data_IF_574682002232
#
_entry.id   IF_574682002232
#
_cell.length_a   1.000
_cell.length_b   1.000
_cell.length_c   1.000
_cell.angle_alpha   90.00
_cell.angle_beta   90.00
_cell.angle_gamma   90.00
#
_symmetry.space_group_name_H-M   'P 1'
#
loop_
_entity.id
_entity.type
_entity.pdbx_description
1 polymer ?
#
# COMPACT_ATOMS: atom_id res chain seq x y z
N UNK A 1 -6.98 -18.03 2.81
CA UNK A 1 -6.36 -16.44 3.50
C UNK A 1 -5.23 -17.16 4.63
N UNK A 2 -4.63 -16.09 4.79
CA UNK A 2 -2.98 -15.80 5.19
C UNK A 2 -2.75 -16.72 6.54
N UNK A 3 -3.79 -17.10 6.76
CA UNK A 3 -3.95 -18.08 7.94
C UNK A 3 -3.86 -19.30 7.67
N UNK A 4 -4.03 -19.63 7.16
CA UNK A 4 -4.48 -20.85 6.59
C UNK A 4 -2.85 -21.29 5.56
N UNK A 5 -2.77 -22.71 6.19
CA UNK A 5 -1.54 -23.38 6.35
C UNK A 5 -0.91 -23.55 4.64
N UNK A 6 -1.78 -24.53 4.19
CA UNK A 6 -1.87 -24.65 2.72
C UNK A 6 -1.35 -23.20 1.94
N UNK A 7 -1.71 -21.69 2.21
CA UNK A 7 -1.03 -21.06 1.62
C UNK A 7 -0.12 -19.88 2.04
N UNK A 8 0.29 -20.55 3.55
CA UNK A 8 0.90 -19.24 4.08
C UNK A 8 2.74 -19.60 4.10
N UNK A 9 3.18 -18.61 3.55
CA UNK A 9 4.64 -18.01 3.28
C UNK A 9 5.19 -19.60 4.26
N UNK A 10 6.52 -20.10 3.86
CA UNK A 10 7.08 -20.29 4.99
C UNK A 10 7.97 -19.53 6.39
N UNK A 11 8.41 -18.53 5.45
CA UNK A 11 9.24 -17.65 5.83
C UNK A 11 8.29 -16.73 7.12
N UNK A 12 6.85 -16.86 7.00
CA UNK A 12 6.07 -15.86 7.92
C UNK A 12 6.23 -16.61 9.19
N UNK A 13 6.15 -15.72 10.52
CA UNK A 13 6.26 -15.77 11.76
C UNK A 13 5.02 -16.40 12.28
N UNK A 14 4.59 -17.43 12.93
CA UNK A 14 3.26 -17.91 13.72
C UNK A 14 2.37 -16.80 14.07
N UNK A 15 3.30 -15.63 14.05
CA UNK A 15 2.83 -14.66 15.29
C UNK A 15 2.35 -13.26 14.34
N UNK A 16 3.11 -13.24 12.95
CA UNK A 16 2.89 -12.64 11.87
C UNK A 16 3.65 -11.39 12.64
N UNK A 17 4.50 -10.83 13.62
CA UNK A 17 5.56 -9.94 13.99
C UNK A 17 6.42 -9.67 12.81
N UNK A 18 6.76 -10.07 11.87
CA UNK A 18 7.68 -9.95 10.58
C UNK A 18 6.72 -9.69 9.21
N UNK A 19 5.03 -9.69 9.79
CA UNK A 19 4.03 -9.16 8.48
C UNK A 19 4.06 -7.76 8.40
N UNK A 20 4.19 -6.67 7.23
CA UNK A 20 3.89 -5.69 6.92
C UNK A 20 2.46 -5.57 6.07
N UNK A 21 1.62 -4.75 6.07
CA UNK A 21 0.58 -4.38 5.65
C UNK A 21 0.42 -3.09 4.92
N UNK A 22 1.44 -2.83 3.92
CA UNK A 22 1.79 -1.69 3.20
C UNK A 22 0.31 -1.54 2.19
N UNK A 23 0.05 -0.27 2.60
CA UNK A 23 -1.31 -0.07 1.41
C UNK A 23 -0.92 1.33 1.05
N UNK A 24 -1.36 1.73 -0.29
CA UNK A 24 -1.44 3.00 -1.12
C UNK A 24 -2.56 3.98 -1.03
N UNK A 25 -2.70 5.18 -0.72
CA UNK A 25 -3.92 5.89 -0.90
C UNK A 25 -4.46 6.31 -1.96
N UNK A 26 -5.36 6.40 -2.89
CA UNK A 26 -5.65 7.00 -4.29
C UNK A 26 -6.50 8.23 -3.66
N UNK A 27 -7.15 8.66 -2.87
CA UNK A 27 -7.83 8.91 -2.53
C UNK A 27 -9.49 9.43 -3.13
N UNK A 28 -10.11 9.83 -2.40
CA UNK A 28 -11.85 9.22 -2.87
C UNK A 28 -12.21 7.87 -2.53
N UNK A 29 -11.78 7.16 -1.78
CA UNK A 29 -12.22 5.99 -1.36
C UNK A 29 -13.53 6.07 -0.64
N UNK A 30 -14.68 4.98 -0.89
CA UNK A 30 -16.29 5.17 -0.32
C UNK A 30 -15.98 5.03 0.99
N UNK A 31 -16.47 5.89 1.61
CA UNK A 31 -16.48 5.85 3.14
C UNK A 31 -16.60 4.54 4.21
N UNK A 32 -18.23 4.17 2.84
CA UNK A 32 -18.95 2.60 3.50
C UNK A 32 -17.57 1.86 3.24
N UNK A 33 -16.80 2.08 2.20
CA UNK A 33 -15.44 0.79 2.49
C UNK A 33 -14.49 1.21 3.34
N UNK A 34 -14.18 2.02 4.02
CA UNK A 34 -13.57 2.79 4.82
C UNK A 34 -13.95 1.79 6.17
N UNK A 35 -15.10 2.14 6.78
CA UNK A 35 -16.37 1.84 7.75
C UNK A 35 -16.02 0.27 7.94
N UNK A 36 -16.33 -1.21 6.47
CA UNK A 36 -16.30 -1.94 6.48
C UNK A 36 -14.73 -2.37 6.84
N UNK A 37 -13.80 -1.97 6.14
CA UNK A 37 -12.27 -2.25 6.94
C UNK A 37 -11.97 -1.52 8.15
N UNK A 38 -12.45 -0.85 8.74
CA UNK A 38 -12.59 -0.45 10.35
C UNK A 38 -13.72 -1.54 11.36
N UNK A 39 -14.45 -1.63 10.71
CA UNK A 39 -15.03 -2.76 11.11
C UNK A 39 -14.86 -4.45 11.11
N UNK A 40 -14.33 -5.00 10.34
CA UNK A 40 -14.01 -5.92 10.12
C UNK A 40 -12.30 -6.50 9.75
N UNK A 41 -11.73 -5.51 9.25
CA UNK A 41 -10.21 -5.81 9.09
C UNK A 41 -9.32 -4.88 10.13
N UNK A 42 -9.30 -3.89 10.04
CA UNK A 42 -8.37 -3.44 11.28
C UNK A 42 -8.41 -3.86 12.60
N UNK A 43 -9.55 -4.56 13.31
CA UNK A 43 -9.43 -4.92 14.52
C UNK A 43 -8.65 -6.50 14.52
N UNK A 44 -8.28 -7.59 12.94
CA UNK A 44 -7.35 -8.25 13.10
C UNK A 44 -5.77 -7.75 12.95
N UNK A 45 -5.94 -6.94 11.90
CA UNK A 45 -4.65 -6.52 12.30
C UNK A 45 -4.34 -6.10 13.42
N UNK A 46 -5.00 -5.53 14.40
CA UNK A 46 -4.70 -5.11 16.04
C UNK A 46 -4.67 -6.44 16.81
N UNK A 47 -5.33 -7.10 16.53
CA UNK A 47 -5.34 -8.61 17.09
C UNK A 47 -4.01 -9.40 17.16
N UNK A 48 -3.54 -9.09 16.11
CA UNK A 48 -1.69 -9.85 15.46
C UNK A 48 -0.69 -8.89 15.70
N UNK A 49 -1.14 -7.83 15.87
CA UNK A 49 -0.41 -6.53 16.17
C UNK A 49 0.72 -6.42 14.88
N UNK A 50 -0.40 -6.30 13.64
CA UNK A 50 0.91 -6.52 12.07
C UNK A 50 1.05 -5.19 12.40
N UNK A 51 2.25 -4.82 11.69
CA UNK A 51 2.37 -3.34 11.21
C UNK A 51 1.86 -3.23 9.84
N UNK A 52 1.17 -1.90 10.69
CA UNK A 52 -0.03 -1.66 9.34
C UNK A 52 0.80 0.19 8.70
N UNK A 53 1.16 0.01 7.46
CA UNK A 53 1.68 1.20 7.25
C UNK A 53 1.09 1.72 5.80
N UNK A 54 0.54 2.86 5.82
CA UNK A 54 -0.62 3.34 5.31
C UNK A 54 0.21 4.64 4.33
N UNK A 55 0.16 4.57 2.80
CA UNK A 55 1.23 5.80 2.68
C UNK A 55 0.77 6.37 0.89
N UNK A 56 0.88 7.60 0.87
CA UNK A 56 0.37 8.23 -0.30
C UNK A 56 1.14 9.24 -1.16
N UNK A 57 0.95 9.55 -2.18
CA UNK A 57 1.45 10.34 -3.25
C UNK A 57 1.62 12.38 -2.57
N UNK A 58 2.69 12.93 -2.05
CA UNK A 58 2.90 14.29 -1.77
C UNK A 58 2.56 15.16 -2.72
N UNK A 59 2.42 14.60 -4.18
CA UNK A 59 2.23 15.29 -5.12
C UNK A 59 2.52 14.80 -6.32
N UNK A 60 2.29 15.83 -7.40
CA UNK A 60 1.65 14.83 -9.05
C UNK A 60 3.64 14.32 -9.01
N UNK A 61 4.14 14.53 -9.00
CA UNK A 61 5.58 13.91 -8.97
C UNK A 61 6.40 13.39 -8.37
N UNK A 62 7.22 12.33 -8.77
CA UNK A 62 7.86 11.47 -8.28
C UNK A 62 8.88 11.95 -6.77
N UNK A 63 10.03 13.21 -7.49
CA UNK A 63 10.56 14.05 -7.32
C UNK A 63 9.94 14.87 -5.39
N UNK A 64 8.19 14.93 -5.20
CA UNK A 64 7.69 14.90 -4.62
C UNK A 64 7.04 14.43 -2.92
N UNK A 65 7.89 13.14 -3.39
CA UNK A 65 7.86 12.39 -2.63
C UNK A 65 6.76 11.56 -2.08
N UNK A 66 6.30 10.97 -0.83
CA UNK A 66 5.38 10.17 -0.11
C UNK A 66 4.83 11.24 0.90
N UNK A 67 3.53 10.53 1.48
CA UNK A 67 3.51 10.81 2.74
C UNK A 67 3.05 9.66 3.41
N UNK A 68 3.18 9.24 4.80
CA UNK A 68 3.63 8.35 5.49
C UNK A 68 1.94 8.52 6.53
N UNK A 69 0.94 8.14 5.94
CA UNK A 69 -0.90 8.73 6.52
C UNK A 69 -0.30 8.01 8.03
N UNK A 70 0.35 6.39 7.79
CA UNK A 70 0.14 6.27 9.18
C UNK A 70 1.34 4.72 8.65
N UNK A 71 1.92 4.51 10.35
CA UNK A 71 2.84 3.37 10.83
C UNK A 71 2.86 2.74 12.03
N UNK A 72 1.33 1.94 12.58
CA UNK A 72 0.99 1.58 13.45
C UNK A 72 0.63 -0.22 13.32
N UNK A 73 0.62 -0.58 14.83
CA UNK A 73 0.55 -2.24 14.80
C UNK A 73 -1.09 -1.86 15.81
N UNK A 74 -1.42 -0.73 15.73
CA UNK A 74 -2.44 -0.58 16.59
C UNK A 74 -3.35 0.22 15.50
N UNK A 75 -3.58 -0.12 14.32
CA UNK A 75 -4.39 0.83 13.44
C UNK A 75 -6.50 0.93 13.57
N UNK A 76 -6.84 2.05 13.77
CA UNK A 76 -8.48 2.28 13.78
C UNK A 76 -9.07 2.92 12.68
N UNK A 77 -8.10 3.82 11.57
CA UNK A 77 -9.06 4.20 11.07
C UNK A 77 -8.05 4.10 9.39
N UNK A 78 -8.88 4.28 8.15
CA UNK A 78 -8.14 4.66 6.94
C UNK A 78 -7.92 5.86 6.90
N UNK A 79 -7.16 6.67 5.84
CA UNK A 79 -7.32 7.88 5.89
C UNK A 79 -7.22 8.25 4.27
N UNK A 80 -8.87 8.09 3.54
CA UNK A 80 -9.11 8.26 2.53
C UNK A 80 -9.47 9.37 1.85
N UNK A 81 -9.50 10.79 2.64
CA UNK A 81 -9.94 11.98 2.40
C UNK A 81 -8.36 12.39 2.05
N UNK A 82 -8.07 12.89 1.10
CA UNK A 82 -6.83 13.68 0.42
C UNK A 82 -6.69 15.33 1.38
N UNK A 83 -7.76 16.03 1.27
CA UNK A 83 -7.74 17.38 2.44
C UNK A 83 -7.72 17.22 3.80
N UNK A 84 -8.28 16.15 4.27
CA UNK A 84 -8.11 15.80 5.93
C UNK A 84 -6.95 15.27 6.14
N UNK A 85 -5.94 14.74 5.23
CA UNK A 85 -5.01 13.81 5.32
C UNK A 85 -4.09 14.50 5.04
N UNK A 86 -4.21 15.65 3.79
CA UNK A 86 -2.95 16.31 3.32
C UNK A 86 -1.63 15.68 2.46
N UNK A 87 -2.62 14.92 1.38
CA UNK A 87 -2.25 13.97 0.28
C UNK A 87 -2.39 14.71 -1.28
N UNK A 88 -1.75 14.05 -2.44
CA UNK A 88 -2.04 13.96 -3.64
C UNK A 88 -3.13 12.98 -4.26
N UNK A 89 -4.40 12.98 -4.08
CA UNK A 89 -5.46 12.46 -4.61
C UNK A 89 -5.45 11.84 -6.20
N UNK A 90 -5.59 10.83 -6.63
CA UNK A 90 -5.59 10.36 -8.46
C UNK A 90 -6.78 11.39 -9.07
N UNK A 91 -7.65 11.87 -8.09
CA UNK A 91 -9.23 13.05 -9.17
C UNK A 91 -8.58 13.73 -8.90
N UNK A 92 -7.84 14.89 -8.23
CA UNK A 92 -7.06 15.86 -8.24
C UNK A 92 -6.27 16.08 -9.91
N UNK A 93 -5.63 14.65 -9.78
CA UNK A 93 -4.51 14.53 -11.04
C UNK A 93 -5.74 14.15 -11.98
N UNK A 94 -6.86 13.71 -12.24
CA UNK A 94 -7.68 13.94 -13.53
C UNK A 94 -7.96 15.03 -13.62
N UNK A 95 -8.84 15.80 -12.58
CA UNK A 95 -9.04 16.85 -13.57
C UNK A 95 -8.03 18.01 -13.74
N UNK A 96 -6.83 17.64 -13.26
CA UNK A 96 -5.42 18.76 -13.64
C UNK A 96 -5.31 18.17 -15.20
N UNK A 97 -5.25 17.30 -15.77
CA UNK A 97 -4.83 16.59 -17.34
C UNK A 97 -5.93 16.48 -17.55
N UNK A 98 -7.70 16.73 -16.94
CA UNK A 98 -9.12 16.64 -18.16
C UNK A 98 -8.90 14.93 -18.32
N UNK A 99 -9.11 14.93 -17.76
CA UNK A 99 -9.25 13.16 -17.97
C UNK A 99 -10.36 12.69 -16.97
N UNK A 100 -11.00 12.28 -17.18
CA UNK A 100 -12.17 11.19 -16.38
C UNK A 100 -11.69 10.16 -16.31
N UNK A 101 -11.87 9.66 -15.30
CA UNK A 101 -12.20 8.17 -14.90
C UNK A 101 -12.87 6.80 -15.39
N UNK A 102 -12.11 5.99 -16.05
CA UNK A 102 -13.05 5.36 -16.80
C UNK A 102 -12.88 3.85 -15.89
N UNK A 103 -14.05 2.72 -15.75
CA UNK A 103 -13.96 1.86 -15.00
C UNK A 103 -13.15 0.57 -15.59
N UNK A 104 -13.01 0.75 -17.08
CA UNK A 104 -12.93 -0.09 -17.93
C UNK A 104 -11.30 -0.79 -17.78
N UNK A 105 -10.54 0.38 -17.12
CA UNK A 105 -8.99 0.01 -16.97
C UNK A 105 -8.60 0.59 -15.56
N UNK A 106 -7.47 -0.22 -15.03
CA UNK A 106 -7.31 0.36 -13.55
C UNK A 106 -5.78 0.45 -13.81
N UNK A 107 -5.18 1.13 -14.87
CA UNK A 107 -3.73 1.84 -14.81
C UNK A 107 -3.46 2.55 -14.29
N UNK A 108 -4.05 3.84 -14.09
CA UNK A 108 -3.86 5.04 -13.33
C UNK A 108 -4.21 4.64 -11.70
N UNK A 109 -4.76 3.88 -11.31
CA UNK A 109 -4.84 3.27 -10.07
C UNK A 109 -3.49 2.26 -9.76
N UNK A 110 -2.91 1.48 -10.68
CA UNK A 110 -1.87 0.95 -10.16
C UNK A 110 -0.52 1.77 -10.13
N UNK A 111 -0.43 2.89 -11.40
CA UNK A 111 0.68 4.03 -11.14
C UNK A 111 0.55 4.52 -10.27
N UNK A 112 -0.98 5.08 -9.30
CA UNK A 112 -0.91 6.20 -8.47
C UNK A 112 -0.23 4.82 -6.79
N UNK A 113 -0.95 4.08 -7.02
CA UNK A 113 -0.33 2.86 -5.86
C UNK A 113 0.82 2.34 -5.74
N UNK A 114 1.50 1.95 -7.16
CA UNK A 114 2.26 1.17 -7.35
C UNK A 114 4.21 2.16 -6.90
N UNK A 115 4.14 3.19 -7.27
CA UNK A 115 5.38 4.15 -7.13
C UNK A 115 5.42 4.53 -5.34
N UNK A 116 4.69 4.77 -4.86
CA UNK A 116 4.57 5.00 -3.14
C UNK A 116 4.83 3.87 -2.61
N UNK A 117 4.21 2.40 -2.89
CA UNK A 117 5.04 1.11 -2.01
C UNK A 117 6.08 0.95 -2.50
N UNK A 118 6.66 0.67 -4.05
CA UNK A 118 8.09 0.63 -3.84
C UNK A 118 9.15 1.57 -3.43
N UNK A 119 8.68 3.11 -3.29
CA UNK A 119 9.39 3.97 -2.58
C UNK A 119 9.87 3.78 -1.07
N UNK A 120 8.53 3.47 -0.22
CA UNK A 120 8.01 3.40 0.94
C UNK A 120 9.32 2.21 1.00
N UNK A 121 9.17 1.19 0.91
CA UNK A 121 9.65 -0.70 0.59
C UNK A 121 11.39 -0.53 0.69
N UNK A 122 11.42 0.45 -0.21
CA UNK A 122 13.16 0.78 -0.56
C UNK A 122 14.20 1.50 0.45
N UNK A 123 13.05 2.48 0.60
CA UNK A 123 13.63 3.44 1.86
C UNK A 123 14.01 2.64 3.29
N UNK A 124 12.52 1.79 3.31
CA UNK A 124 12.67 1.45 5.25
C UNK A 124 13.28 0.01 5.25
N UNK A 125 13.03 -0.97 4.13
CA UNK A 125 13.67 -2.32 4.48
C UNK A 125 14.47 -2.11 3.76
N UNK A 126 15.27 -1.11 3.09
CA UNK A 126 17.00 -1.71 2.15
C UNK A 126 16.29 -2.61 1.04
N UNK A 127 17.95 -3.35 0.41
CA UNK A 127 18.19 -4.79 -0.43
C UNK A 127 17.53 -5.47 -0.34
N UNK A 128 17.04 -5.71 0.98
CA UNK A 128 16.73 -6.99 1.91
C UNK A 128 15.81 -7.96 0.84
N UNK A 129 16.36 -9.35 0.60
CA UNK A 129 15.03 -10.05 0.03
C UNK A 129 13.42 -10.02 0.72
N UNK A 130 12.86 -9.14 0.62
CA UNK A 130 11.44 -9.21 1.22
C UNK A 130 9.84 -10.16 0.16
N UNK A 131 9.73 -11.03 0.88
CA UNK A 131 8.61 -11.58 -0.43
C UNK A 131 7.13 -10.92 0.16
N UNK A 132 7.09 -10.01 -0.62
CA UNK A 132 5.84 -9.37 -1.02
C UNK A 132 4.72 -10.02 -1.86
N UNK A 133 3.40 -9.99 -1.53
CA UNK A 133 2.25 -10.56 -1.88
C UNK A 133 1.27 -9.02 -2.74
N UNK A 134 1.26 -8.93 -4.01
CA UNK A 134 0.55 -7.74 -4.15
C UNK A 134 -1.20 -8.46 -4.46
N UNK A 135 -1.92 -7.63 -4.28
CA UNK A 135 -3.57 -8.26 -4.69
C UNK A 135 -3.36 -7.58 -5.89
N UNK A 136 -2.85 -6.85 -6.90
CA UNK A 136 -2.95 -6.74 -8.20
C UNK A 136 -1.65 -7.30 -9.12
N UNK A 137 -2.10 -7.75 -9.95
CA UNK A 137 -1.29 -8.44 -10.91
C UNK A 137 0.28 -8.62 -11.01
N UNK A 138 0.89 -9.67 -10.84
CA UNK A 138 2.07 -9.98 -10.20
C UNK A 138 3.04 -9.00 -11.22
N UNK A 139 4.10 -8.37 -10.49
CA UNK A 139 5.11 -7.04 -11.72
C UNK A 139 6.23 -8.31 -10.86
N UNK A 140 7.20 -8.89 -11.55
CA UNK A 140 8.03 -9.94 -11.47
C UNK A 140 9.30 -8.84 -11.06
N UNK A 141 9.46 -8.83 -9.96
CA UNK A 141 10.38 -8.12 -9.21
C UNK A 141 11.70 -8.89 -9.53
N UNK A 142 12.63 -8.28 -10.75
CA UNK A 142 13.59 -9.05 -11.23
C UNK A 142 14.71 -8.60 -10.30
N UNK A 143 15.61 -9.83 -9.63
CA UNK A 143 16.70 -10.00 -8.91
C UNK A 143 17.68 -9.45 -9.73
N UNK A 144 17.93 -8.09 -9.51
CA UNK A 144 19.84 -8.12 -9.77
C UNK A 144 20.81 -8.93 -9.44
N UNK A 145 21.39 -10.07 -9.87
CA UNK A 145 22.21 -10.50 -9.36
C UNK A 145 23.46 -9.95 -10.37
N UNK A 146 24.25 -9.12 -9.60
CA UNK A 146 25.78 -8.95 -9.90
C UNK A 146 26.52 -9.89 -9.89
N UNK A 147 27.54 -10.16 -11.07
CA UNK A 147 27.80 -11.48 -11.76
C UNK A 147 29.47 -10.03 -11.76
N UNK A 148 30.48 -10.48 -10.91
CA UNK A 148 31.83 -9.66 -10.87
C UNK A 148 32.25 -10.78 -11.83
N UNK A 149 33.18 -10.08 -13.15
CA UNK A 149 34.45 -10.38 -13.50
C UNK A 149 35.05 -9.00 -13.52
#
# INVERSE_FOLDING_TARGET
MLLEPAVRPPELLADLSNLIILTAQTGDEWESTCDLVAQHVLPVFREYRCRTVEVARAGPRRADGIVVLQDSREPTRMHPDPEESGYYALSREGRDNGVMPVLSSRACSSKAKGWPLDYWRDRELGPAPTFMRSGSTPTRAAASSATTR
#
